data_IF_333238825904
#
_entry.id   IF_333238825904
#
_cell.length_a   1.000
_cell.length_b   1.000
_cell.length_c   1.000
_cell.angle_alpha   90.00
_cell.angle_beta   90.00
_cell.angle_gamma   90.00
#
_symmetry.space_group_name_H-M   'P 1'
#
loop_
_entity.id
_entity.type
_entity.pdbx_description
1 polymer ?
#
# COMPACT_ATOMS: atom_id res chain seq x y z
N UNK A 1 -7.53 -14.59 -6.77
CA UNK A 1 -7.83 -13.72 -7.79
C UNK A 1 -7.27 -12.61 -7.46
N UNK A 2 -6.65 -11.73 -8.62
CA UNK A 2 -5.94 -10.34 -8.93
C UNK A 2 -6.24 -9.74 -9.37
N UNK A 3 -5.98 -8.54 -8.80
CA UNK A 3 -6.94 -7.38 -9.09
C UNK A 3 -5.60 -5.72 -9.54
N UNK A 4 -5.38 -5.33 -10.35
CA UNK A 4 -5.18 -3.98 -11.00
C UNK A 4 -5.57 -3.06 -11.53
N UNK A 5 -5.28 -1.95 -10.60
CA UNK A 5 -5.45 -0.64 -11.08
C UNK A 5 -4.11 0.62 -10.97
N UNK A 6 -4.50 1.74 -11.75
CA UNK A 6 -3.91 2.59 -11.65
C UNK A 6 -4.66 3.90 -11.68
N UNK A 7 -3.95 4.94 -11.20
CA UNK A 7 -4.63 6.27 -10.10
C UNK A 7 -3.41 7.21 -10.83
N UNK A 8 -3.79 8.54 -11.25
CA UNK A 8 -3.28 9.51 -11.68
C UNK A 8 -2.96 10.26 -9.92
N UNK A 9 -1.53 11.17 -9.80
CA UNK A 9 -1.30 11.40 -8.76
C UNK A 9 -0.48 13.06 -8.97
N UNK A 10 -1.31 14.05 -8.36
CA UNK A 10 -0.58 14.99 -8.56
C UNK A 10 0.27 15.65 -8.11
N UNK A 11 1.38 14.94 -8.05
CA UNK A 11 2.72 14.94 -7.26
C UNK A 11 4.13 14.24 -8.53
N UNK A 12 5.27 14.45 -7.98
CA UNK A 12 6.56 14.34 -8.45
C UNK A 12 6.42 12.61 -7.85
N UNK A 13 7.29 12.09 -8.43
CA UNK A 13 7.25 10.21 -8.54
C UNK A 13 8.11 10.09 -7.24
N UNK A 14 8.92 10.96 -6.89
CA UNK A 14 10.00 10.79 -5.54
C UNK A 14 9.03 10.88 -4.62
N UNK A 15 8.30 11.63 -4.52
CA UNK A 15 7.48 12.73 -3.36
C UNK A 15 6.32 11.20 -3.52
N UNK A 16 5.67 10.88 -3.92
CA UNK A 16 4.72 9.73 -3.94
C UNK A 16 5.35 8.12 -3.25
N UNK A 17 6.68 8.03 -3.81
CA UNK A 17 7.27 7.13 -3.59
C UNK A 17 7.52 7.20 -2.22
N UNK A 18 8.18 8.02 -1.41
CA UNK A 18 8.75 8.61 -0.27
C UNK A 18 7.28 8.77 0.54
N UNK A 19 6.25 8.94 0.70
CA UNK A 19 4.93 8.35 1.22
C UNK A 19 4.95 7.40 1.11
N UNK A 20 4.72 6.46 0.39
CA UNK A 20 4.65 4.98 0.09
C UNK A 20 5.42 3.95 0.88
N UNK A 21 6.63 4.50 0.89
CA UNK A 21 8.16 3.66 1.76
C UNK A 21 7.74 3.79 2.85
N UNK A 22 7.08 5.03 3.42
CA UNK A 22 6.80 5.41 4.77
C UNK A 22 6.27 4.54 5.80
N UNK A 23 6.55 3.71 6.54
CA UNK A 23 5.65 2.36 6.94
C UNK A 23 4.44 3.19 8.46
N UNK A 24 5.03 4.45 8.59
CA UNK A 24 4.07 5.05 9.67
C UNK A 24 2.88 5.72 8.76
N UNK A 25 2.64 5.87 7.92
CA UNK A 25 1.90 5.91 6.78
C UNK A 25 0.50 4.69 6.09
N UNK A 26 1.24 3.34 6.27
CA UNK A 26 0.43 3.03 6.03
C UNK A 26 -1.01 2.78 6.79
N UNK A 27 -1.26 3.17 7.91
CA UNK A 27 -2.91 2.85 8.28
C UNK A 27 -3.34 3.91 7.55
N UNK A 28 -2.62 5.11 7.15
CA UNK A 28 -3.74 6.35 6.22
C UNK A 28 -4.74 5.50 5.37
N UNK A 29 -3.27 4.38 4.57
CA UNK A 29 -3.65 4.38 3.26
C UNK A 29 -4.36 2.85 3.00
N UNK A 30 -4.47 2.46 3.86
CA UNK A 30 -4.55 1.11 4.15
C UNK A 30 -5.84 0.97 5.25
N UNK A 31 -7.07 0.67 4.70
CA UNK A 31 -8.27 1.41 5.84
C UNK A 31 -8.36 0.24 7.07
N UNK A 32 -7.95 -1.26 6.73
CA UNK A 32 -8.26 -2.09 8.09
C UNK A 32 -7.06 -1.94 8.95
N UNK A 33 -5.81 -1.09 8.61
CA UNK A 33 -4.64 -1.02 9.28
C UNK A 33 -4.87 0.10 10.41
N UNK A 34 -4.88 -0.67 11.95
CA UNK A 34 -4.81 0.51 12.65
C UNK A 34 -3.26 1.03 12.61
N UNK A 35 -1.86 0.16 12.92
CA UNK A 35 -0.63 0.47 12.91
C UNK A 35 0.20 -0.75 12.59
N UNK A 36 1.49 -0.35 12.17
CA UNK A 36 2.35 -0.59 11.60
C UNK A 36 3.66 -0.75 11.66
N UNK A 37 4.44 -1.54 11.93
CA UNK A 37 5.72 -1.13 12.62
C UNK A 37 6.64 -1.83 12.07
N UNK A 38 8.30 -1.38 11.76
CA UNK A 38 9.10 -2.29 11.49
C UNK A 38 9.89 -2.99 12.26
N UNK A 39 9.89 -4.49 12.99
CA UNK A 39 10.13 -4.98 13.59
C UNK A 39 11.71 -5.55 13.35
N UNK A 40 12.09 -5.86 12.20
CA UNK A 40 13.21 -6.72 11.62
C UNK A 40 13.49 -7.18 10.16
N UNK A 41 14.37 -6.23 9.85
CA UNK A 41 14.46 -6.41 7.97
C UNK A 41 13.42 -5.77 7.32
N UNK A 42 13.10 -7.06 6.60
CA UNK A 42 11.78 -6.73 5.94
C UNK A 42 10.38 -6.71 6.61
N UNK A 43 10.71 -7.54 7.59
CA UNK A 43 9.53 -7.32 8.72
C UNK A 43 8.61 -6.65 9.36
N UNK A 44 7.25 -6.43 9.21
CA UNK A 44 6.70 -5.22 9.67
C UNK A 44 5.16 -6.12 10.88
N UNK A 45 5.34 -5.55 12.14
CA UNK A 45 4.10 -5.92 12.79
C UNK A 45 2.90 -4.93 12.77
N UNK A 46 1.66 -5.62 11.98
CA UNK A 46 0.79 -4.67 11.70
C UNK A 46 -0.65 -5.45 12.67
N UNK A 47 -1.26 -4.19 12.76
CA UNK A 47 -2.29 -4.42 13.51
C UNK A 47 -3.83 -4.13 12.60
N UNK A 48 -4.92 -4.67 12.52
CA UNK A 48 -5.57 -4.48 11.64
C UNK A 48 -7.12 -4.90 12.01
N UNK A 49 -8.22 -3.91 12.10
CA UNK A 49 -9.22 -3.74 12.79
C UNK A 49 -10.27 -4.89 11.66
N UNK A 50 -10.77 -5.85 12.13
CA UNK A 50 -11.49 -6.55 10.75
C UNK A 50 -12.81 -6.93 11.84
N UNK A 51 -14.11 -6.44 11.38
CA UNK A 51 -15.33 -7.28 11.58
C UNK A 51 -15.60 -6.78 13.05
N UNK A 52 -15.01 -6.05 13.81
CA UNK A 52 -14.84 -5.17 15.26
C UNK A 52 -14.52 -5.79 15.77
N UNK A 53 -12.91 -6.73 15.48
CA UNK A 53 -11.76 -7.59 16.25
C UNK A 53 -10.32 -6.86 15.67
N UNK A 54 -9.59 -6.83 16.63
CA UNK A 54 -8.63 -6.37 16.29
C UNK A 54 -7.57 -7.49 16.11
N UNK A 55 -6.45 -7.47 15.10
CA UNK A 55 -5.88 -8.67 14.85
C UNK A 55 -4.30 -8.62 14.53
N UNK A 56 -3.20 -8.92 14.93
CA UNK A 56 -1.67 -8.47 14.93
C UNK A 56 -1.44 -10.25 14.27
N UNK A 57 -0.32 -9.43 13.67
CA UNK A 57 -0.12 -10.64 12.32
C UNK A 57 1.29 -9.54 12.53
N UNK A 58 2.29 -10.26 11.08
CA UNK A 58 3.21 -9.78 10.95
C UNK A 58 3.46 -9.71 9.33
N UNK A 59 3.96 -9.24 8.35
CA UNK A 59 3.92 -8.93 7.06
C UNK A 59 5.17 -8.38 6.79
N UNK A 60 5.32 -9.19 5.16
CA UNK A 60 6.95 -8.56 4.51
C UNK A 60 6.67 -7.57 4.08
N UNK A 61 7.63 -6.23 4.35
CA UNK A 61 7.22 -4.92 3.27
C UNK A 61 8.41 -4.72 3.02
N UNK A 62 9.13 -4.86 1.05
CA UNK A 62 9.87 -4.57 0.57
C UNK A 62 9.85 -2.89 0.11
N UNK A 63 10.79 -2.13 -0.35
CA UNK A 63 11.23 -0.92 -1.19
C UNK A 63 12.08 -1.13 -2.25
N UNK A 64 12.22 -0.74 -3.44
CA UNK A 64 12.96 -0.34 -4.49
C UNK A 64 12.92 0.98 -5.10
N UNK A 65 13.60 1.84 -4.09
CA UNK A 65 14.12 3.29 -4.63
C UNK A 65 14.39 2.85 -6.28
N UNK A 66 15.18 2.16 -6.88
CA UNK A 66 15.36 2.45 -8.43
C UNK A 66 13.93 2.36 -9.47
N UNK A 67 12.88 1.30 -8.64
CA UNK A 67 11.71 1.03 -9.84
C UNK A 67 10.76 1.93 -8.99
N UNK A 68 10.84 2.22 -8.08
CA UNK A 68 9.92 3.27 -7.18
C UNK A 68 8.64 1.84 -7.17
N UNK A 69 8.84 1.08 -6.54
CA UNK A 69 8.47 0.08 -6.22
C UNK A 69 7.96 -0.73 -4.49
N UNK A 70 7.05 -0.66 -4.15
CA UNK A 70 7.01 -1.57 -2.77
C UNK A 70 6.25 -2.61 -2.95
N UNK A 71 6.39 -4.14 -2.62
CA UNK A 71 6.36 -4.89 -2.49
C UNK A 71 6.01 -5.03 -1.07
N UNK A 72 4.40 -6.18 -0.76
CA UNK A 72 4.14 -6.73 0.62
C UNK A 72 3.89 -7.86 0.71
N UNK A 73 3.27 -8.95 1.94
CA UNK A 73 2.98 -10.03 1.79
C UNK A 73 2.57 -10.32 3.34
N UNK A 74 1.86 -11.76 3.05
CA UNK A 74 1.55 -12.11 4.33
C UNK A 74 2.57 -13.60 4.13
N UNK A 75 3.45 -13.70 5.27
CA UNK A 75 4.40 -14.67 5.52
C UNK A 75 3.54 -16.34 4.95
N UNK A 76 1.99 -15.97 5.65
CA UNK A 76 1.06 -17.57 6.59
C UNK A 76 -0.02 -17.37 5.36
N UNK A 77 0.04 -16.84 4.54
CA UNK A 77 -0.98 -17.04 3.21
C UNK A 77 -0.47 -16.39 2.04
N UNK A 78 -1.52 -16.62 0.96
CA UNK A 78 -0.93 -16.23 -0.74
C UNK A 78 -1.50 -14.89 -0.82
N UNK A 79 -1.74 -14.03 0.13
CA UNK A 79 -1.75 -12.71 0.18
C UNK A 79 -0.72 -11.42 -0.25
N UNK A 80 -0.45 -10.98 -1.39
CA UNK A 80 0.30 -10.39 -1.38
C UNK A 80 0.05 -9.12 -2.79
N UNK A 81 1.03 -7.97 -2.26
CA UNK A 81 0.61 -6.94 -3.21
C UNK A 81 1.83 -6.09 -3.64
N UNK A 82 1.49 -4.92 -4.79
CA UNK A 82 2.72 -4.50 -4.93
C UNK A 82 2.21 -2.91 -5.42
N UNK A 83 3.01 -1.74 -5.14
CA UNK A 83 2.49 -0.50 -5.75
C UNK A 83 4.02 0.11 -6.53
N UNK A 84 3.29 0.50 -7.59
CA UNK A 84 5.02 1.15 -8.57
C UNK A 84 4.71 2.31 -8.79
N UNK A 85 5.15 3.23 -9.01
CA UNK A 85 5.54 4.64 -8.88
C UNK A 85 6.26 5.26 -10.42
N UNK A 86 5.28 5.61 -11.19
CA UNK A 86 6.43 5.73 -12.53
C UNK A 86 5.64 7.65 -13.28
N UNK A 87 6.33 8.33 -13.68
CA UNK A 87 5.86 9.20 -14.11
C UNK A 87 4.67 9.33 -15.10
N UNK A 88 4.41 10.22 -14.90
CA UNK A 88 3.10 10.69 -16.07
C UNK A 88 2.76 12.36 -16.35
N UNK A 89 3.28 12.99 -16.90
CA UNK A 89 3.43 14.43 -17.29
C UNK A 89 3.65 15.50 -16.13
N UNK A 90 3.48 15.85 -15.39
CA UNK A 90 3.54 16.73 -14.30
C UNK A 90 4.07 16.06 -13.16
N UNK A 91 3.04 14.83 -12.93
CA UNK A 91 2.77 14.32 -11.59
C UNK A 91 3.14 12.54 -11.82
N UNK A 92 1.99 11.87 -11.23
CA UNK A 92 2.51 10.57 -11.27
C UNK A 92 1.69 9.27 -11.72
N UNK A 93 1.67 8.15 -11.81
CA UNK A 93 0.75 7.10 -12.14
C UNK A 93 1.18 5.95 -11.07
N UNK A 94 0.28 5.46 -10.25
CA UNK A 94 0.13 4.95 -9.60
C UNK A 94 -0.05 3.69 -9.93
N UNK A 95 0.16 2.48 -9.83
CA UNK A 95 -0.04 1.04 -10.15
C UNK A 95 -0.33 0.28 -8.91
N UNK A 96 -1.36 -0.16 -8.84
CA UNK A 96 -1.71 -1.21 -7.50
C UNK A 96 -1.94 -2.42 -7.97
N UNK A 97 -1.09 -3.64 -7.85
CA UNK A 97 -1.79 -4.66 -7.63
C UNK A 97 -2.06 -5.39 -6.48
N UNK A 98 -3.38 -6.36 -6.53
CA UNK A 98 -3.64 -7.10 -5.24
C UNK A 98 -3.96 -8.43 -5.30
N UNK A 99 -3.22 -9.42 -5.33
CA UNK A 99 -3.60 -11.04 -5.09
C UNK A 99 -3.43 -11.63 -3.81
N UNK A 100 -5.22 -11.95 -3.97
CA UNK A 100 -5.61 -12.82 -2.77
C UNK A 100 -5.93 -13.93 -3.11
N UNK A 101 -6.01 -14.61 -1.17
CA UNK A 101 -6.21 -16.14 -2.20
C UNK A 101 -7.66 -16.61 -2.36
N UNK A 102 -8.76 -15.69 -1.81
CA UNK A 102 -10.20 -16.09 -1.92
C UNK A 102 -10.60 -15.06 -2.94
N UNK A 103 -9.76 -13.81 -3.41
CA UNK A 103 -10.76 -13.21 -4.46
C UNK A 103 -11.49 -12.20 -3.54
N UNK A 104 -11.59 -12.19 -1.98
CA UNK A 104 -12.62 -11.29 -1.41
C UNK A 104 -12.24 -9.43 -1.21
N UNK A 105 -11.54 -9.55 -1.91
CA UNK A 105 -10.71 -7.83 -2.04
C UNK A 105 -11.84 -6.91 -2.94
N UNK A 106 -12.88 -6.71 -2.47
CA UNK A 106 -13.59 -5.87 -3.83
C UNK A 106 -12.90 -4.55 -4.29
N UNK A 107 -13.14 -4.70 -5.57
CA UNK A 107 -12.50 -3.51 -6.37
C UNK A 107 -12.73 -1.92 -5.64
N UNK A 108 -14.16 -1.58 -4.73
CA UNK A 108 -14.14 -0.37 -4.39
C UNK A 108 -12.87 -0.39 -2.83
N UNK A 109 -12.55 -1.25 -1.88
CA UNK A 109 -11.65 -1.01 -1.33
C UNK A 109 -10.47 -0.66 -1.73
N UNK A 110 -9.78 -1.92 -3.08
CA UNK A 110 -8.85 -0.98 -4.23
C UNK A 110 -8.83 0.58 -3.85
N UNK A 111 -9.40 0.16 -4.55
CA UNK A 111 -9.99 1.88 -4.91
C UNK A 111 -9.63 2.97 -4.22
N UNK A 112 -10.67 2.82 -3.29
CA UNK A 112 -10.24 3.64 -2.11
C UNK A 112 -9.05 3.65 -1.66
N UNK A 113 -8.13 2.78 -1.43
CA UNK A 113 -6.67 3.00 -0.92
C UNK A 113 -6.34 3.74 -2.14
N UNK A 114 -6.14 3.39 -3.36
CA UNK A 114 -5.38 4.55 -4.02
C UNK A 114 -5.89 5.84 -4.06
N UNK A 115 -6.98 6.22 -3.69
CA UNK A 115 -7.61 7.51 -3.54
C UNK A 115 -7.07 8.10 -2.16
N UNK A 116 -7.16 7.15 -1.14
CA UNK A 116 -6.41 7.50 0.10
C UNK A 116 -4.65 8.15 0.07
N UNK A 117 -4.38 7.32 -0.88
CA UNK A 117 -2.67 7.52 -1.36
C UNK A 117 -2.65 8.68 -2.10
N UNK A 118 -3.65 9.21 -2.95
CA UNK A 118 -4.08 10.19 -3.55
C UNK A 118 -3.85 11.80 -2.55
N UNK A 119 -5.05 11.39 -1.54
CA UNK A 119 -4.91 12.23 -1.19
C UNK A 119 -4.15 12.86 -0.06
N UNK A 120 -3.23 11.71 0.38
CA UNK A 120 -2.71 12.03 1.86
C UNK A 120 -1.24 12.33 1.37
N UNK A 121 -0.96 12.03 -0.11
CA UNK A 121 0.43 12.73 -1.13
C UNK A 121 0.20 14.37 -1.41
N UNK A 122 -0.76 14.61 -2.08
CA UNK A 122 -1.37 15.98 -2.46
C UNK A 122 -1.40 16.94 -1.43
N UNK A 123 -2.06 16.07 -0.59
CA UNK A 123 -2.23 17.30 0.74
C UNK A 123 -0.78 17.85 0.95
N UNK A 124 0.47 16.95 1.54
CA UNK A 124 1.63 17.71 1.84
C UNK A 124 2.20 18.08 0.81
N UNK A 125 2.07 18.62 -0.19
CA UNK A 125 2.61 19.71 -1.61
C UNK A 125 2.06 20.93 -0.55
#
# INVERSE_FOLDING_TARGET
MEHEHTQHVAAPPDRVFAALADIGNLPRYVPQLTAARRTDGDTVSVEARYEGHTQRGEAWFRTDEQTRRIEWGSPQSDYHGWLEVSPDGDGSRLTLFLATARGDAPDSEVMGTLDAIRRLVEAEQ
#
